data_IF_066859372908
#
_entry.id   IF_066859372908
#
_cell.length_a   1.000
_cell.length_b   1.000
_cell.length_c   1.000
_cell.angle_alpha   90.00
_cell.angle_beta   90.00
_cell.angle_gamma   90.00
#
_symmetry.space_group_name_H-M   'P 1'
#
loop_
_entity.id
_entity.type
_entity.pdbx_description
1 polymer ?
#
# COMPACT_ATOMS: atom_id res chain seq x y z
N UNK A 1 45.97 38.41 77.93
CA UNK A 1 45.21 37.63 78.67
C UNK A 1 43.71 37.36 79.66
N UNK A 2 43.16 36.36 79.57
CA UNK A 2 43.37 35.20 79.76
C UNK A 2 42.48 34.18 79.27
N UNK A 3 43.20 33.01 79.39
CA UNK A 3 43.17 31.66 80.12
C UNK A 3 42.27 31.04 79.43
N UNK A 4 42.17 30.00 78.70
CA UNK A 4 41.30 28.55 78.75
C UNK A 4 40.70 27.91 79.76
N UNK A 5 39.81 27.08 79.55
CA UNK A 5 39.93 25.98 80.13
C UNK A 5 39.22 25.09 79.58
N UNK A 6 39.94 24.31 79.30
CA UNK A 6 39.94 22.42 78.99
C UNK A 6 38.56 22.05 79.27
N UNK A 7 37.65 21.67 78.27
CA UNK A 7 37.29 20.22 78.30
C UNK A 7 37.61 18.74 78.60
N UNK A 8 37.77 18.27 79.18
CA UNK A 8 37.87 16.82 78.83
C UNK A 8 36.77 16.17 79.08
N UNK A 9 36.36 14.97 78.29
CA UNK A 9 34.93 14.68 78.13
C UNK A 9 35.04 13.09 77.49
N UNK A 10 35.12 12.33 77.97
CA UNK A 10 34.52 11.11 77.37
C UNK A 10 33.69 10.30 76.76
N UNK A 11 34.04 9.71 75.56
CA UNK A 11 33.36 8.67 75.41
C UNK A 11 31.88 8.11 75.14
N UNK A 12 31.83 8.03 73.96
CA UNK A 12 30.18 6.98 73.35
C UNK A 12 30.19 6.98 71.92
N UNK A 13 31.56 6.28 71.62
CA UNK A 13 31.10 5.18 70.47
C UNK A 13 30.31 4.60 70.00
N UNK A 14 28.67 4.90 69.32
CA UNK A 14 27.67 3.98 69.00
C UNK A 14 28.55 4.06 67.66
N UNK A 15 28.99 2.91 67.41
CA UNK A 15 29.29 3.02 66.04
C UNK A 15 27.82 2.00 64.80
N UNK A 16 26.94 3.37 64.87
CA UNK A 16 25.71 2.36 63.72
C UNK A 16 26.32 1.94 62.66
N UNK A 17 26.53 0.67 62.77
CA UNK A 17 26.76 0.21 61.48
C UNK A 17 25.87 -0.04 60.37
N UNK A 18 25.62 1.00 59.68
CA UNK A 18 24.60 1.03 58.57
C UNK A 18 25.09 -0.40 57.77
N UNK A 19 24.71 -1.58 57.85
CA UNK A 19 24.55 -2.91 57.03
C UNK A 19 24.06 -2.37 55.95
N UNK A 20 25.34 -2.05 54.89
CA UNK A 20 24.96 -2.39 53.20
C UNK A 20 24.46 -3.63 52.90
N UNK A 21 23.17 -3.29 52.60
CA UNK A 21 22.56 -4.41 52.42
C UNK A 21 23.20 -4.69 50.79
N UNK A 22 24.03 -6.01 50.64
CA UNK A 22 24.67 -5.94 49.30
C UNK A 22 23.21 -5.96 48.16
N UNK A 23 23.16 -5.66 47.50
CA UNK A 23 22.13 -5.74 46.55
C UNK A 23 22.40 -6.57 45.48
N UNK A 24 22.63 -7.73 45.60
CA UNK A 24 23.03 -8.94 45.15
C UNK A 24 21.38 -8.78 44.54
N UNK A 25 21.54 -8.43 42.92
CA UNK A 25 21.26 -8.72 41.66
C UNK A 25 20.69 -10.49 41.41
N UNK A 26 19.26 -9.94 41.63
CA UNK A 26 18.98 -11.65 41.32
C UNK A 26 19.84 -12.36 39.82
N UNK A 27 20.38 -13.35 40.44
CA UNK A 27 21.17 -14.43 39.67
C UNK A 27 20.37 -14.66 38.41
N UNK A 28 19.46 -14.75 38.01
CA UNK A 28 18.56 -15.04 37.04
C UNK A 28 18.38 -14.12 35.59
N UNK A 29 19.23 -12.97 36.00
CA UNK A 29 20.25 -12.11 34.45
C UNK A 29 21.83 -12.03 34.28
N UNK A 30 21.98 -13.08 35.12
CA UNK A 30 23.80 -13.35 34.95
C UNK A 30 24.12 -14.14 34.20
N UNK A 31 23.65 -14.78 33.22
CA UNK A 31 24.09 -15.93 32.66
C UNK A 31 23.75 -16.04 31.41
N UNK A 32 24.14 -16.03 30.25
CA UNK A 32 23.89 -16.32 28.47
C UNK A 32 22.40 -16.85 28.70
N UNK A 33 22.81 -17.99 29.40
CA UNK A 33 21.67 -19.26 29.10
C UNK A 33 20.55 -18.69 29.80
N UNK A 34 20.56 -18.05 30.63
CA UNK A 34 19.37 -18.06 31.39
C UNK A 34 18.70 -16.85 30.79
N UNK A 35 18.83 -16.03 29.65
CA UNK A 35 18.84 -15.54 28.79
C UNK A 35 17.96 -16.08 27.83
N UNK A 36 18.94 -17.13 27.29
CA UNK A 36 18.58 -17.96 26.04
C UNK A 36 17.17 -18.91 26.89
N UNK A 37 16.61 -19.39 27.90
CA UNK A 37 15.98 -19.98 28.36
C UNK A 37 14.73 -19.15 28.44
N UNK A 38 14.95 -18.06 28.93
CA UNK A 38 13.87 -17.07 29.31
C UNK A 38 13.06 -16.54 27.58
N UNK A 39 13.90 -16.53 26.82
CA UNK A 39 13.63 -15.89 25.61
C UNK A 39 13.06 -17.72 24.71
N UNK A 40 13.49 -18.59 24.63
CA UNK A 40 12.68 -19.62 24.00
C UNK A 40 10.89 -19.58 25.11
N UNK A 41 10.97 -19.28 26.33
CA UNK A 41 9.78 -19.04 26.89
C UNK A 41 9.28 -18.50 26.82
N UNK A 42 9.20 -17.21 26.23
CA UNK A 42 8.46 -15.93 25.57
C UNK A 42 8.32 -16.33 24.24
N UNK A 43 9.35 -17.08 23.48
CA UNK A 43 8.68 -17.31 21.76
C UNK A 43 7.52 -18.28 22.39
N UNK A 44 7.43 -19.70 23.15
CA UNK A 44 6.48 -20.37 23.12
C UNK A 44 5.61 -19.81 23.60
N UNK A 45 5.31 -18.88 24.30
CA UNK A 45 3.93 -18.40 25.06
C UNK A 45 3.61 -17.78 23.80
N UNK A 46 4.39 -16.69 22.77
CA UNK A 46 3.94 -15.90 21.92
C UNK A 46 3.37 -16.63 20.99
N UNK A 47 3.98 -18.10 20.64
CA UNK A 47 3.12 -18.84 19.34
C UNK A 47 1.53 -20.12 20.13
N UNK A 48 1.62 -20.09 21.26
CA UNK A 48 0.59 -20.68 22.01
C UNK A 48 -0.34 -19.30 22.00
N UNK A 49 -0.08 -17.91 22.69
CA UNK A 49 -1.15 -17.22 22.72
C UNK A 49 -1.56 -16.92 20.99
N UNK A 50 -0.60 -16.48 20.20
CA UNK A 50 -1.07 -16.48 18.69
C UNK A 50 -1.63 -17.57 18.32
N UNK A 51 -1.62 -19.00 18.33
CA UNK A 51 -1.85 -19.95 17.79
C UNK A 51 -3.58 -19.93 18.34
N UNK A 52 -3.53 -19.94 19.50
CA UNK A 52 -4.79 -19.99 20.31
C UNK A 52 -6.27 -19.34 19.89
N UNK A 53 -5.65 -17.54 19.61
CA UNK A 53 -6.31 -16.55 18.90
C UNK A 53 -6.95 -16.83 17.47
N UNK A 54 -6.27 -18.26 16.59
CA UNK A 54 -6.77 -18.21 15.37
C UNK A 54 -6.26 -17.06 14.20
N UNK A 55 -5.40 -16.13 14.69
CA UNK A 55 -4.67 -14.91 14.10
C UNK A 55 -4.09 -15.41 12.90
N UNK A 56 -3.06 -16.80 13.25
CA UNK A 56 -2.40 -17.05 12.64
C UNK A 56 -2.93 -18.72 11.73
N UNK A 57 -4.12 -18.18 10.74
CA UNK A 57 -4.33 -19.48 9.73
C UNK A 57 -3.41 -19.33 8.76
N UNK A 58 -2.63 -20.13 9.07
CA UNK A 58 -1.46 -20.63 7.84
C UNK A 58 -2.54 -21.55 6.97
N UNK A 59 -2.96 -21.02 6.40
CA UNK A 59 -3.74 -21.75 5.06
C UNK A 59 -2.39 -22.21 3.91
N UNK A 60 -2.14 -23.28 3.92
CA UNK A 60 -0.59 -23.85 3.12
C UNK A 60 -1.72 -23.70 1.33
N UNK A 61 -2.74 -23.56 1.19
CA UNK A 61 -3.25 -23.67 0.39
C UNK A 61 -3.36 -22.29 -0.59
N UNK A 62 -3.70 -22.71 -2.22
CA UNK A 62 -4.26 -21.32 -2.35
C UNK A 62 -5.01 -20.26 -2.07
N UNK A 63 -5.50 -19.11 -1.78
CA UNK A 63 -6.64 -18.32 -1.19
C UNK A 63 -7.73 -19.06 -1.73
N UNK A 64 -8.40 -19.55 -1.07
CA UNK A 64 -10.27 -19.66 -1.49
C UNK A 64 -10.43 -18.48 -1.41
N UNK A 65 -10.83 -17.82 -2.84
CA UNK A 65 -11.11 -16.96 -3.37
C UNK A 65 -12.62 -16.88 -2.32
N UNK A 66 -12.73 -15.44 -1.66
CA UNK A 66 -13.50 -15.20 -0.76
C UNK A 66 -14.64 -14.30 -1.68
N UNK A 67 -15.58 -14.29 -2.18
CA UNK A 67 -16.25 -13.17 -3.12
C UNK A 67 -15.59 -11.76 -3.25
N UNK A 68 -15.47 -11.82 -4.33
CA UNK A 68 -14.66 -10.22 -4.35
C UNK A 68 -15.60 -9.28 -3.90
N UNK A 69 -14.76 -8.30 -3.30
CA UNK A 69 -15.85 -7.37 -2.60
C UNK A 69 -15.92 -6.01 -3.59
N UNK A 70 -17.07 -6.20 -4.51
CA UNK A 70 -17.81 -5.45 -5.52
C UNK A 70 -17.77 -4.00 -5.33
N UNK A 71 -17.20 -2.78 -5.54
CA UNK A 71 -16.80 -1.29 -5.45
C UNK A 71 -17.69 -0.69 -6.46
N UNK A 72 -18.41 0.55 -5.25
CA UNK A 72 -19.62 1.56 -6.50
C UNK A 72 -18.18 2.43 -7.25
N UNK A 73 -17.46 2.26 -7.91
CA UNK A 73 -16.39 2.97 -8.77
C UNK A 73 -17.46 4.28 -9.62
N UNK A 74 -18.90 3.86 -9.85
CA UNK A 74 -19.56 4.76 -10.42
C UNK A 74 -19.48 6.29 -9.72
N UNK A 75 -20.43 5.72 -8.76
CA UNK A 75 -20.01 7.49 -7.99
C UNK A 75 -19.04 7.90 -7.21
N UNK A 76 -17.50 7.02 -7.28
CA UNK A 76 -16.37 7.37 -6.99
C UNK A 76 -16.07 8.53 -7.80
N UNK A 77 -16.34 8.18 -9.68
CA UNK A 77 -15.94 8.92 -10.32
C UNK A 77 -16.87 9.80 -10.69
N UNK A 78 -18.01 9.75 -10.59
CA UNK A 78 -19.09 10.84 -10.59
C UNK A 78 -18.23 12.14 -9.11
N UNK A 79 -17.66 11.85 -8.48
CA UNK A 79 -17.47 12.70 -7.45
C UNK A 79 -15.99 13.68 -7.93
N UNK A 80 -15.27 12.46 -8.89
CA UNK A 80 -13.68 13.04 -9.53
C UNK A 80 -14.21 13.35 -10.27
N UNK A 81 -14.62 13.31 -11.51
CA UNK A 81 -15.24 14.50 -12.78
C UNK A 81 -15.18 15.71 -12.12
N UNK A 82 -15.83 16.29 -11.15
CA UNK A 82 -15.84 17.70 -10.92
C UNK A 82 -14.84 18.53 -10.54
N UNK A 83 -14.03 17.46 -10.16
CA UNK A 83 -12.19 18.22 -9.36
C UNK A 83 -11.52 17.88 -10.47
N UNK A 84 -11.79 17.26 -11.68
CA UNK A 84 -10.50 17.53 -12.81
C UNK A 84 -10.98 18.26 -13.88
N UNK A 85 -9.82 18.76 -14.86
CA UNK A 85 -9.92 19.02 -16.01
C UNK A 85 -10.11 18.60 -17.10
N UNK A 86 -9.99 17.33 -17.05
CA UNK A 86 -10.37 16.56 -18.36
C UNK A 86 -11.60 15.79 -18.05
N UNK A 87 -12.08 15.19 -19.31
CA UNK A 87 -13.37 14.18 -18.86
C UNK A 87 -12.98 13.04 -18.65
N UNK A 88 -13.66 12.39 -17.31
CA UNK A 88 -13.79 11.31 -16.56
C UNK A 88 -14.84 10.20 -17.51
N UNK A 89 -14.65 8.92 -17.52
CA UNK A 89 -14.92 7.81 -18.35
C UNK A 89 -15.56 6.83 -16.95
N UNK A 90 -16.45 6.21 -17.06
CA UNK A 90 -17.02 4.94 -16.37
C UNK A 90 -17.13 3.81 -17.87
N UNK A 91 -16.30 2.51 -17.93
CA UNK A 91 -16.56 1.63 -18.25
C UNK A 91 -17.31 1.00 -17.72
N UNK A 92 -18.84 0.68 -18.63
CA UNK A 92 -19.51 -0.70 -17.95
C UNK A 92 -18.88 -1.51 -18.72
N UNK A 93 -18.30 -2.51 -18.08
CA UNK A 93 -17.72 -3.31 -18.35
C UNK A 93 -18.61 -4.91 -18.34
N UNK A 94 -18.53 -5.98 -19.72
CA UNK A 94 -19.06 -6.73 -19.90
C UNK A 94 -18.94 -7.98 -18.48
N UNK A 95 -20.09 -8.73 -18.46
CA UNK A 95 -20.36 -10.29 -17.52
C UNK A 95 -18.93 -10.77 -17.50
N UNK A 96 -18.71 -10.79 -16.16
CA UNK A 96 -17.25 -11.57 -15.56
C UNK A 96 -16.21 -10.61 -15.22
N UNK A 97 -16.43 -9.22 -15.74
CA UNK A 97 -15.34 -8.56 -14.84
C UNK A 97 -16.08 -8.09 -13.47
N UNK A 98 -15.18 -7.77 -12.65
CA UNK A 98 -16.07 -7.52 -11.19
C UNK A 98 -14.76 -5.76 -11.07
N UNK A 99 -15.43 -5.01 -10.37
CA UNK A 99 -14.83 -3.41 -10.18
C UNK A 99 -14.81 -3.94 -8.82
N UNK A 100 -13.52 -3.87 -8.40
CA UNK A 100 -13.10 -4.39 -7.21
C UNK A 100 -11.92 -3.06 -6.12
N UNK A 101 -11.66 -2.19 -7.56
CA UNK A 101 -11.09 -0.95 -6.55
C UNK A 101 -11.62 0.48 -7.35
N UNK A 102 -11.24 1.34 -6.68
CA UNK A 102 -11.50 2.90 -6.79
C UNK A 102 -10.92 3.97 -5.66
N UNK A 103 -10.13 4.61 -6.25
CA UNK A 103 -9.36 5.72 -5.41
C UNK A 103 -8.75 6.81 -6.44
N UNK A 104 -8.23 7.74 -6.11
CA UNK A 104 -7.86 8.77 -6.34
C UNK A 104 -6.34 8.73 -5.98
N UNK A 105 -5.58 8.20 -6.93
CA UNK A 105 -4.28 8.89 -7.73
C UNK A 105 -3.36 9.78 -7.94
N UNK A 106 -2.54 10.20 -8.54
CA UNK A 106 -1.67 11.23 -8.60
C UNK A 106 -0.80 10.75 -9.63
N UNK A 107 -0.80 11.81 -10.68
CA UNK A 107 -0.17 11.17 -12.17
C UNK A 107 0.34 12.76 -12.55
N UNK A 108 1.36 12.93 -13.11
CA UNK A 108 1.98 14.37 -13.27
C UNK A 108 1.79 15.47 -12.30
N UNK A 109 1.82 15.13 -10.99
CA UNK A 109 0.97 16.11 -9.99
C UNK A 109 -0.25 16.37 -9.78
N UNK A 110 -1.27 16.22 -10.57
CA UNK A 110 -2.25 15.99 -10.72
C UNK A 110 -3.21 14.96 -10.47
N UNK A 111 -4.38 15.31 -9.67
CA UNK A 111 -5.59 13.92 -9.32
C UNK A 111 -5.62 13.33 -10.91
N UNK A 112 -5.53 11.91 -10.32
CA UNK A 112 -5.96 11.02 -11.65
C UNK A 112 -6.95 9.80 -11.03
N UNK A 113 -8.14 9.90 -11.42
CA UNK A 113 -8.91 8.78 -10.80
C UNK A 113 -8.42 7.45 -11.36
N UNK A 114 -8.58 6.50 -10.87
CA UNK A 114 -7.94 4.95 -10.59
C UNK A 114 -9.12 4.01 -10.66
N UNK A 115 -9.45 3.04 -11.04
CA UNK A 115 -10.35 2.34 -10.95
C UNK A 115 -9.93 0.78 -11.57
N UNK A 116 -10.37 -0.11 -10.53
CA UNK A 116 -9.23 -1.77 -10.99
C UNK A 116 -10.42 -2.33 -11.01
N UNK A 117 -10.31 -3.51 -11.82
CA UNK A 117 -11.26 -4.59 -12.24
C UNK A 117 -10.37 -5.94 -12.33
N UNK A 118 -11.64 -7.39 -11.27
CA UNK A 118 -10.95 -8.66 -11.42
C UNK A 118 -11.66 -8.56 -13.01
N UNK A 119 -10.49 -9.25 -13.58
CA UNK A 119 -11.13 -9.92 -15.27
C UNK A 119 -11.89 -11.39 -15.04
N UNK A 120 -12.08 -11.35 -16.19
CA UNK A 120 -12.92 -13.12 -16.33
C UNK A 120 -11.87 -13.97 -16.36
N UNK A 121 -11.06 -13.50 -16.73
CA UNK A 121 -10.00 -15.25 -16.56
C UNK A 121 -8.89 -14.92 -15.32
N UNK A 122 -9.63 -13.93 -14.10
CA UNK A 122 -9.02 -13.34 -12.67
C UNK A 122 -7.55 -12.81 -12.90
N UNK A 123 -7.49 -12.05 -13.99
CA UNK A 123 -6.57 -11.34 -13.55
C UNK A 123 -6.27 -9.90 -13.24
N UNK A 124 -6.04 -8.78 -13.21
CA UNK A 124 -5.89 -7.44 -12.51
C UNK A 124 -6.09 -6.33 -13.34
N UNK A 125 -6.78 -5.80 -13.64
CA UNK A 125 -6.11 -4.60 -15.09
C UNK A 125 -6.72 -3.10 -13.77
N UNK A 126 -6.05 -2.12 -13.94
CA UNK A 126 -6.25 -0.86 -13.36
C UNK A 126 -6.01 0.16 -14.26
N UNK A 127 -7.22 0.93 -14.87
CA UNK A 127 -7.61 2.15 -15.39
C UNK A 127 -7.61 3.64 -14.83
N UNK A 128 -5.69 4.21 -15.01
CA UNK A 128 -6.17 5.68 -14.66
C UNK A 128 -6.54 6.47 -15.67
N UNK A 129 -7.14 7.77 -15.75
CA UNK A 129 -7.57 8.36 -16.38
C UNK A 129 -6.45 10.00 -15.73
N UNK A 130 -6.08 10.20 -17.29
CA UNK A 130 -5.24 11.85 -16.72
C UNK A 130 -5.53 12.81 -17.89
N UNK A 131 -5.27 14.25 -17.79
CA UNK A 131 -5.44 15.24 -18.45
C UNK A 131 -3.71 15.20 -18.84
N UNK A 132 -3.14 14.75 -18.39
CA UNK A 132 -1.44 15.03 -18.75
C UNK A 132 -1.13 14.33 -20.05
N UNK A 133 0.42 14.71 -20.72
CA UNK A 133 0.44 13.97 -22.21
C UNK A 133 0.63 12.64 -21.72
N UNK A 134 0.72 12.06 -23.07
CA UNK A 134 1.25 10.39 -23.18
C UNK A 134 2.69 10.06 -22.23
N UNK A 135 3.66 11.32 -22.84
CA UNK A 135 5.07 10.56 -22.23
C UNK A 135 5.07 10.73 -20.39
N UNK A 136 3.80 12.05 -20.12
CA UNK A 136 4.43 12.55 -18.71
C UNK A 136 3.53 11.25 -18.10
N UNK A 137 2.24 10.99 -18.73
CA UNK A 137 1.70 9.82 -18.19
C UNK A 137 2.38 8.26 -18.10
N UNK A 138 3.21 8.17 -18.99
CA UNK A 138 4.27 6.53 -19.11
C UNK A 138 4.67 6.92 -18.26
N UNK A 139 6.15 8.30 -17.86
CA UNK A 139 6.63 8.32 -16.59
C UNK A 139 5.96 8.60 -15.23
N UNK A 140 4.94 8.60 -15.19
CA UNK A 140 4.17 9.71 -13.52
C UNK A 140 3.67 8.29 -13.54
N UNK A 141 3.30 7.22 -14.06
CA UNK A 141 2.18 6.05 -13.65
C UNK A 141 2.92 5.16 -12.36
N UNK A 142 4.23 5.18 -12.05
CA UNK A 142 4.78 4.51 -11.26
C UNK A 142 6.48 4.38 -10.69
N UNK A 143 6.31 5.60 -11.32
CA UNK A 143 7.93 5.83 -11.67
C UNK A 143 9.04 4.19 -11.74
N UNK A 144 8.42 3.59 -12.66
CA UNK A 144 9.12 2.14 -12.83
C UNK A 144 9.91 2.45 -14.29
N UNK A 145 11.26 2.29 -14.23
CA UNK A 145 12.02 2.35 -15.29
C UNK A 145 11.32 1.64 -16.64
N UNK A 146 10.63 2.27 -17.51
CA UNK A 146 9.69 1.21 -18.96
C UNK A 146 10.75 2.07 -20.12
N UNK A 147 11.01 1.83 -21.09
CA UNK A 147 10.77 1.85 -22.76
C UNK A 147 9.43 1.55 -23.76
N UNK A 148 9.48 2.31 -24.37
CA UNK A 148 8.42 1.95 -25.11
C UNK A 148 8.41 1.03 -26.10
N UNK A 149 7.66 -0.11 -26.57
CA UNK A 149 7.92 -1.56 -26.74
C UNK A 149 7.31 -1.03 -28.64
N UNK A 150 6.14 -0.95 -28.49
CA UNK A 150 5.25 -0.84 -29.54
C UNK A 150 3.88 0.20 -29.45
N UNK A 151 3.91 0.37 -30.75
CA UNK A 151 2.59 1.66 -31.14
C UNK A 151 1.83 0.78 -31.99
N UNK A 152 0.18 1.02 -31.42
CA UNK A 152 -0.93 0.17 -31.92
C UNK A 152 -2.02 1.18 -32.12
N UNK A 153 -3.23 0.61 -33.15
CA UNK A 153 -4.05 1.09 -32.88
C UNK A 153 -5.55 0.50 -32.60
N UNK A 154 -6.42 1.44 -31.59
CA UNK A 154 -7.55 0.49 -31.07
C UNK A 154 -8.73 1.45 -31.42
N UNK A 155 -9.75 0.96 -31.78
CA UNK A 155 -10.72 1.99 -32.54
C UNK A 155 -10.36 3.07 -32.75
N UNK A 156 -9.25 3.44 -33.63
CA UNK A 156 -8.59 4.62 -34.22
C UNK A 156 -8.44 5.38 -33.40
N UNK A 157 -7.84 4.85 -32.17
CA UNK A 157 -6.59 5.49 -31.12
C UNK A 157 -5.68 5.28 -30.96
N UNK A 158 -4.67 6.13 -30.79
CA UNK A 158 -3.27 5.61 -30.81
C UNK A 158 -2.90 4.98 -29.12
N UNK A 159 -2.70 3.95 -28.86
CA UNK A 159 -1.90 3.30 -27.97
C UNK A 159 -0.30 2.91 -27.72
N UNK A 160 -0.05 3.16 -27.05
CA UNK A 160 1.58 3.27 -26.64
C UNK A 160 1.75 2.60 -26.03
N UNK A 161 2.64 1.14 -25.82
CA UNK A 161 2.81 -0.14 -25.19
C UNK A 161 4.23 0.24 -24.56
N UNK A 162 4.44 0.13 -23.14
CA UNK A 162 5.37 0.05 -22.42
C UNK A 162 6.41 -1.12 -21.69
N UNK A 163 7.25 -1.38 -21.85
CA UNK A 163 7.75 -2.79 -21.30
C UNK A 163 9.32 -2.12 -20.05
N UNK A 164 9.30 -3.36 -19.18
CA UNK A 164 10.55 -3.25 -18.58
C UNK A 164 11.25 -4.65 -18.31
N UNK A 165 12.51 -4.31 -18.62
CA UNK A 165 13.27 -5.03 -18.23
C UNK A 165 13.40 -5.83 -16.39
N UNK A 166 12.85 -5.40 -16.54
CA UNK A 166 12.52 -5.52 -15.07
C UNK A 166 11.49 -6.59 -14.59
N UNK A 167 11.76 -7.87 -13.68
CA UNK A 167 10.59 -8.62 -14.03
C UNK A 167 9.19 -8.32 -13.28
N UNK A 168 9.29 -7.69 -11.94
CA UNK A 168 8.16 -7.38 -11.55
C UNK A 168 7.97 -6.04 -11.81
N UNK A 169 7.99 -5.42 -12.95
CA UNK A 169 7.16 -4.28 -13.36
C UNK A 169 6.39 -4.62 -14.48
N UNK A 170 5.37 -4.21 -14.51
CA UNK A 170 4.30 -4.64 -15.48
C UNK A 170 4.20 -3.71 -16.80
N UNK A 171 3.51 -4.64 -17.44
CA UNK A 171 3.64 -3.56 -19.06
C UNK A 171 2.53 -2.16 -18.66
N UNK A 172 2.64 -1.62 -19.38
CA UNK A 172 1.87 -0.39 -19.48
C UNK A 172 1.52 0.25 -20.99
N UNK A 173 0.41 0.81 -20.70
CA UNK A 173 -1.21 1.05 -22.08
C UNK A 173 -1.14 2.31 -21.96
N UNK A 174 -0.79 3.18 -22.65
CA UNK A 174 -1.08 4.52 -22.59
C UNK A 174 -1.80 4.92 -24.19
N UNK A 175 -3.04 5.38 -23.90
CA UNK A 175 -3.91 5.60 -24.73
C UNK A 175 -4.43 7.08 -24.90
N UNK A 176 -4.74 7.59 -26.15
CA UNK A 176 -4.56 8.62 -26.39
C UNK A 176 -6.26 8.78 -26.85
N UNK A 177 -7.33 8.91 -25.82
CA UNK A 177 -8.61 9.84 -26.01
C UNK A 177 -8.57 10.46 -26.62
N UNK A 178 -8.19 11.37 -26.66
CA UNK A 178 -7.91 12.33 -27.71
C UNK A 178 -8.30 13.56 -26.43
N UNK A 179 -9.43 13.91 -25.40
CA UNK A 179 -9.53 14.79 -24.19
C UNK A 179 -9.41 14.41 -23.32
N UNK A 180 -8.74 13.00 -23.14
CA UNK A 180 -8.24 12.60 -21.91
C UNK A 180 -6.94 11.29 -22.77
N UNK A 181 -5.90 11.31 -20.86
CA UNK A 181 -5.30 9.85 -21.72
C UNK A 181 -5.34 8.60 -20.57
N UNK A 182 -5.59 7.46 -21.20
CA UNK A 182 -5.74 6.45 -20.27
C UNK A 182 -4.89 5.44 -20.31
N UNK A 183 -4.66 5.35 -18.98
CA UNK A 183 -3.25 4.75 -18.56
C UNK A 183 -3.63 3.15 -17.87
N UNK A 184 -3.37 2.03 -18.57
CA UNK A 184 -3.84 0.45 -17.90
C UNK A 184 -2.44 0.09 -17.67
N UNK A 185 -2.55 -0.78 -16.54
CA UNK A 185 -1.64 -1.44 -16.05
C UNK A 185 -1.93 -2.47 -15.25
N UNK A 186 -1.48 -3.98 -15.41
CA UNK A 186 -2.06 -5.06 -14.98
C UNK A 186 -1.62 -6.03 -14.94
N UNK A 187 -2.23 -7.04 -14.61
CA UNK A 187 -1.77 -8.83 -14.87
C UNK A 187 -3.00 -9.38 -15.38
N UNK A 188 -3.55 -9.00 -16.55
CA UNK A 188 -4.49 -9.16 -17.61
C UNK A 188 -3.47 -10.31 -18.92
N UNK A 189 -4.36 -10.87 -19.32
CA UNK A 189 -4.42 -10.81 -21.02
C UNK A 189 -4.29 -9.56 -22.08
N UNK A 190 -3.52 -10.04 -22.98
CA UNK A 190 -3.55 -8.87 -23.79
C UNK A 190 -5.20 -8.44 -24.32
N UNK A 191 -5.77 -9.08 -24.42
CA UNK A 191 -7.55 -9.36 -25.24
C UNK A 191 -8.06 -8.61 -24.13
N UNK A 192 -7.93 -8.98 -22.97
CA UNK A 192 -8.56 -7.92 -21.74
C UNK A 192 -8.31 -6.83 -21.48
N UNK A 193 -6.81 -6.13 -21.72
CA UNK A 193 -6.47 -4.54 -22.12
C UNK A 193 -7.42 -4.04 -23.54
N UNK A 194 -7.29 -4.67 -24.73
CA UNK A 194 -7.95 -4.12 -25.54
C UNK A 194 -9.46 -3.99 -25.23
N UNK A 195 -9.96 -4.60 -24.39
CA UNK A 195 -11.71 -5.25 -23.93
C UNK A 195 -11.88 -3.81 -23.15
N UNK A 196 -11.15 -3.24 -22.19
CA UNK A 196 -11.58 -2.64 -21.67
C UNK A 196 -10.96 -1.30 -22.14
N UNK A 197 -9.87 -1.04 -23.11
CA UNK A 197 -9.67 0.17 -23.72
C UNK A 197 -10.88 0.55 -24.73
N UNK A 198 -11.60 -0.35 -25.56
CA UNK A 198 -12.80 -0.55 -26.04
C UNK A 198 -13.82 -0.20 -25.77
N UNK A 199 -14.48 -0.61 -24.91
CA UNK A 199 -14.84 -0.36 -23.97
C UNK A 199 -15.36 1.20 -23.79
N UNK A 200 -14.19 1.56 -22.81
CA UNK A 200 -13.77 2.89 -22.10
C UNK A 200 -13.90 3.72 -23.46
N UNK A 201 -13.35 3.68 -24.69
CA UNK A 201 -13.14 4.27 -25.68
C UNK A 201 -14.87 4.98 -26.43
N UNK A 202 -15.55 3.96 -26.16
CA UNK A 202 -17.13 3.73 -26.68
C UNK A 202 -17.94 4.51 -25.88
N UNK A 203 -17.55 4.39 -23.93
CA UNK A 203 -17.95 5.21 -23.10
C UNK A 203 -18.18 6.95 -23.16
N UNK A 204 -19.47 7.18 -23.23
CA UNK A 204 -19.40 9.04 -23.15
C UNK A 204 -18.50 9.34 -21.40
N UNK A 205 -18.25 10.45 -21.86
CA UNK A 205 -17.67 11.16 -20.47
C UNK A 205 -18.36 11.58 -19.62
N UNK A 206 -18.64 11.22 -18.09
CA UNK A 206 -19.42 11.83 -17.21
C UNK A 206 -19.37 13.28 -16.89
N UNK A 207 -20.91 13.98 -17.18
CA UNK A 207 -20.93 14.93 -17.47
C UNK A 207 -20.98 15.92 -15.94
N UNK A 208 -19.64 16.10 -15.55
CA UNK A 208 -19.80 16.99 -14.35
C UNK A 208 -21.19 17.94 -14.05
N UNK A 209 -22.42 17.38 -13.43
CA UNK A 209 -23.44 18.22 -13.01
C UNK A 209 -22.55 19.90 -12.93
N UNK A 210 -23.29 20.45 -13.54
CA UNK A 210 -22.72 21.78 -13.45
C UNK A 210 -23.38 22.49 -12.00
N UNK A 211 -22.63 23.11 -10.99
CA UNK A 211 -22.83 23.39 -9.59
C UNK A 211 -23.80 24.29 -9.92
N UNK A 212 -24.56 24.35 -9.99
CA UNK A 212 -25.97 25.75 -9.50
C UNK A 212 -25.54 26.14 -7.80
#
# INVERSE_FOLDING_TARGET
MPVLPTFKGEAGAHAILFGVASNKKPRIFQDGRDIAINSVLIIVLMVVAVGATGLCSFNPGAPEQGPVQEVDAKTFLDLEARGVDFPVRYPEMPEGWVTNSARRSMLGGQPAPTVGWITPDRGFIQLTQTGVDAEEAAKGADEKPRTLDRSEEIDGRSVEIYTSEEKDVRGLWVVDAGDARLVLTGAGEASEFEELISTALATAPIQAADGN
#
